data_IF_856774785508
#
_entry.id   IF_856774785508
#
_cell.length_a   1.000
_cell.length_b   1.000
_cell.length_c   1.000
_cell.angle_alpha   90.00
_cell.angle_beta   90.00
_cell.angle_gamma   90.00
#
_symmetry.space_group_name_H-M   'P 1'
#
loop_
_entity.id
_entity.type
_entity.pdbx_description
1 polymer ?
#
# COMPACT_ATOMS: atom_id res chain seq x y z
N UNK A 1 9.84 -20.17 -1.22
CA UNK A 1 10.20 -19.89 -2.46
C UNK A 1 9.66 -18.30 -2.69
N UNK A 2 10.92 -17.32 -3.05
CA UNK A 2 10.75 -15.88 -3.07
C UNK A 2 9.76 -15.66 -4.47
N UNK A 3 8.83 -14.39 -4.50
CA UNK A 3 8.09 -14.33 -5.48
C UNK A 3 8.83 -12.76 -5.73
N UNK A 4 9.82 -12.85 -6.34
CA UNK A 4 10.70 -11.46 -6.95
C UNK A 4 11.39 -11.55 -8.07
N UNK A 5 12.22 -10.25 -8.31
CA UNK A 5 13.15 -10.63 -9.31
C UNK A 5 11.51 -9.83 -10.69
N UNK A 6 11.54 -10.12 -11.55
CA UNK A 6 10.37 -9.89 -12.62
C UNK A 6 8.86 -10.32 -12.15
N UNK A 7 9.03 -11.03 -10.99
CA UNK A 7 7.27 -10.89 -10.47
C UNK A 7 7.38 -9.90 -9.97
N UNK A 8 8.25 -9.03 -10.14
CA UNK A 8 7.64 -7.16 -9.15
C UNK A 8 8.61 -6.60 -9.87
N UNK A 9 7.31 -5.47 -9.91
CA UNK A 9 8.15 -4.27 -11.08
C UNK A 9 7.68 -2.83 -10.41
N UNK A 10 8.55 -2.37 -10.71
CA UNK A 10 8.64 -0.90 -10.20
C UNK A 10 7.42 -0.35 -11.47
N UNK A 11 6.96 0.45 -11.13
CA UNK A 11 5.74 1.15 -12.20
C UNK A 11 5.13 2.54 -11.56
N UNK A 12 4.82 3.40 -12.57
CA UNK A 12 4.22 4.92 -12.10
C UNK A 12 3.17 4.99 -11.99
N UNK A 13 2.73 4.98 -11.00
CA UNK A 13 0.58 5.20 -10.34
C UNK A 13 0.28 6.55 -10.30
N UNK A 14 -0.74 6.74 -11.29
CA UNK A 14 -1.65 8.10 -10.78
C UNK A 14 -2.57 7.98 -10.16
N UNK A 15 -2.73 8.62 -9.21
CA UNK A 15 -3.69 8.84 -7.87
C UNK A 15 -4.21 10.08 -8.28
N UNK A 16 -5.50 10.26 -7.83
CA UNK A 16 -6.45 11.52 -7.97
C UNK A 16 -6.82 11.66 -6.36
N UNK A 17 -6.93 12.74 -5.85
CA UNK A 17 -7.96 13.09 -4.86
C UNK A 17 -8.71 14.13 -5.33
N UNK A 18 -10.06 13.68 -6.03
CA UNK A 18 -11.02 14.24 -6.47
C UNK A 18 -11.90 14.91 -5.09
N UNK A 19 -12.30 15.94 -4.93
CA UNK A 19 -13.24 16.71 -4.29
C UNK A 19 -14.87 15.68 -4.35
N UNK A 20 -15.66 15.67 -3.26
CA UNK A 20 -17.24 15.29 -3.49
C UNK A 20 -17.87 15.66 -4.36
N UNK A 21 -18.00 16.52 -5.47
CA UNK A 21 -18.41 17.19 -6.10
C UNK A 21 -17.93 16.51 -7.65
N UNK A 22 -16.89 16.33 -7.52
CA UNK A 22 -16.17 16.07 -8.89
C UNK A 22 -16.73 14.23 -9.76
N UNK A 23 -17.11 14.34 -10.71
CA UNK A 23 -17.51 13.43 -11.45
C UNK A 23 -16.01 12.64 -12.02
N UNK A 24 -15.96 11.82 -11.28
CA UNK A 24 -14.84 10.12 -11.04
C UNK A 24 -14.90 9.81 -12.80
N UNK A 25 -16.25 9.26 -13.02
CA UNK A 25 -16.22 8.60 -14.40
C UNK A 25 -15.74 9.73 -15.58
N UNK A 26 -16.19 11.21 -15.45
CA UNK A 26 -16.02 12.18 -16.28
C UNK A 26 -14.18 12.13 -16.30
N UNK A 27 -13.78 12.68 -14.84
CA UNK A 27 -12.43 12.78 -15.17
C UNK A 27 -11.45 11.75 -15.15
N UNK A 28 -11.84 10.42 -15.22
CA UNK A 28 -11.38 9.18 -15.12
C UNK A 28 -11.18 9.50 -17.14
N UNK A 29 -12.42 9.59 -17.81
CA UNK A 29 -12.46 9.34 -18.89
C UNK A 29 -11.42 10.25 -19.95
N UNK A 30 -11.26 11.71 -19.28
CA UNK A 30 -10.19 12.38 -19.57
C UNK A 30 -9.05 12.40 -19.87
N UNK A 31 -8.45 11.92 -18.45
CA UNK A 31 -7.41 10.74 -18.43
C UNK A 31 -6.94 10.03 -18.90
N UNK A 32 -7.96 9.01 -19.63
CA UNK A 32 -7.84 7.71 -20.65
C UNK A 32 -7.69 8.27 -22.11
N UNK A 33 -8.15 9.26 -22.54
CA UNK A 33 -7.79 9.84 -23.74
C UNK A 33 -6.70 10.90 -23.83
N UNK A 34 -6.23 11.57 -22.50
CA UNK A 34 -4.92 12.15 -22.58
C UNK A 34 -4.06 10.97 -22.88
N UNK A 35 -3.88 9.79 -22.01
CA UNK A 35 -3.38 8.49 -22.02
C UNK A 35 -3.10 8.15 -23.56
N UNK A 36 -4.39 7.85 -23.88
CA UNK A 36 -4.25 7.63 -25.55
C UNK A 36 -3.79 8.35 -26.68
N UNK A 37 -4.29 9.64 -26.38
CA UNK A 37 -3.14 10.68 -27.53
C UNK A 37 -1.68 10.79 -27.13
N UNK A 38 -1.38 10.32 -26.26
CA UNK A 38 0.13 10.01 -25.42
C UNK A 38 0.50 8.65 -26.05
N UNK A 39 -0.49 7.43 -26.66
CA UNK A 39 0.23 6.20 -26.68
C UNK A 39 0.49 5.38 -26.05
N UNK A 40 -0.31 6.01 -24.91
CA UNK A 40 -0.58 5.00 -22.73
C UNK A 40 -1.64 4.15 -22.70
N UNK A 41 -1.82 3.24 -21.57
CA UNK A 41 -2.77 3.01 -21.44
C UNK A 41 -2.87 3.09 -20.12
N UNK A 42 -3.96 3.29 -19.57
CA UNK A 42 -3.82 3.50 -18.10
C UNK A 42 -5.11 2.09 -17.54
N UNK A 43 -4.47 1.26 -16.46
CA UNK A 43 -4.75 0.47 -16.10
C UNK A 43 -5.92 0.61 -14.52
N UNK A 44 -6.53 0.53 -14.28
CA UNK A 44 -6.69 0.19 -12.66
C UNK A 44 -6.17 -0.02 -11.72
N UNK A 45 -5.95 0.44 -10.56
CA UNK A 45 -5.07 -0.46 -9.52
C UNK A 45 -5.54 0.30 -8.00
N UNK A 46 -5.63 -0.76 -6.91
CA UNK A 46 -6.21 -0.85 -6.08
C UNK A 46 -5.49 0.24 -5.41
N UNK A 47 -5.64 1.25 -4.32
CA UNK A 47 -5.18 2.47 -4.00
C UNK A 47 -3.84 1.97 -2.89
N UNK A 48 -4.00 0.83 -2.10
CA UNK A 48 -3.02 -0.36 -1.55
C UNK A 48 -1.71 -0.30 -1.98
N UNK A 49 -1.69 -0.20 -3.69
CA UNK A 49 -0.40 0.15 -3.84
C UNK A 49 0.53 1.61 -3.36
N UNK A 50 -0.20 2.64 -3.20
CA UNK A 50 0.07 3.66 -2.88
C UNK A 50 1.14 3.66 -1.64
N UNK A 51 1.93 4.69 -1.57
CA UNK A 51 2.88 4.48 -0.42
C UNK A 51 1.69 4.96 0.68
N UNK A 52 1.84 4.30 1.95
CA UNK A 52 1.45 4.70 3.36
C UNK A 52 1.28 6.18 3.76
N UNK A 53 2.64 7.09 3.51
CA UNK A 53 2.25 8.63 4.24
C UNK A 53 1.17 8.94 3.05
N UNK A 54 1.03 8.49 1.68
CA UNK A 54 0.11 9.52 0.95
C UNK A 54 -1.55 8.81 1.56
N UNK A 55 -1.58 7.56 1.81
CA UNK A 55 -2.69 7.27 2.20
C UNK A 55 -2.73 7.51 3.58
N UNK A 56 -2.28 7.92 4.05
CA UNK A 56 -2.51 8.74 5.63
C UNK A 56 -3.18 10.31 5.34
N UNK A 57 -2.89 10.53 4.52
CA UNK A 57 -3.13 11.95 3.99
C UNK A 57 -4.13 12.18 3.25
N UNK A 58 -4.38 11.55 2.49
CA UNK A 58 -5.52 11.08 1.24
C UNK A 58 -5.89 9.73 0.76
N UNK A 59 -7.37 9.80 0.72
CA UNK A 59 -7.43 8.35 0.20
C UNK A 59 -7.73 8.56 -1.62
N UNK A 60 -6.83 8.50 -2.15
CA UNK A 60 -7.11 9.24 -3.34
C UNK A 60 -8.10 7.97 -4.77
N UNK A 61 -8.82 8.46 -5.29
CA UNK A 61 -10.14 8.00 -6.12
C UNK A 61 -10.06 8.25 -7.12
N UNK A 62 -10.29 8.11 -8.59
CA UNK A 62 -9.45 6.99 -9.02
C UNK A 62 -7.69 6.83 -8.68
N UNK A 63 -7.73 5.92 -8.76
CA UNK A 63 -5.77 5.19 -8.69
C UNK A 63 -5.27 4.31 -10.34
N UNK A 64 -4.58 4.90 -11.42
CA UNK A 64 -4.40 3.93 -12.59
C UNK A 64 -3.15 3.55 -12.19
N UNK A 65 -2.66 2.83 -12.60
CA UNK A 65 -0.98 2.38 -13.29
C UNK A 65 -0.87 2.46 -14.76
N UNK A 66 0.34 3.60 -14.80
CA UNK A 66 0.80 3.44 -16.51
C UNK A 66 1.77 2.27 -16.72
N UNK A 67 2.08 1.85 -18.02
CA UNK A 67 2.85 0.85 -18.95
C UNK A 67 3.86 0.59 -18.08
N UNK A 68 4.48 -0.80 -18.13
CA UNK A 68 5.65 -0.68 -17.85
C UNK A 68 6.77 -0.05 -18.82
N UNK A 69 7.52 0.72 -18.22
CA UNK A 69 8.97 1.63 -18.62
C UNK A 69 8.22 2.91 -18.82
N UNK A 70 7.43 3.12 -18.29
CA UNK A 70 6.80 4.58 -18.34
C UNK A 70 7.48 5.11 -17.17
N UNK A 71 8.35 6.19 -17.79
CA UNK A 71 9.09 7.11 -16.56
C UNK A 71 7.92 8.08 -16.27
N UNK A 72 7.97 9.18 -15.04
CA UNK A 72 7.05 9.69 -13.77
C UNK A 72 7.00 11.07 -14.68
N UNK A 73 8.06 11.63 -15.49
CA UNK A 73 7.80 12.85 -16.40
C UNK A 73 6.59 12.63 -17.63
N UNK A 74 6.66 11.78 -17.98
CA UNK A 74 5.63 10.95 -18.55
C UNK A 74 3.71 11.27 -18.36
N UNK A 75 4.07 10.62 -17.01
CA UNK A 75 2.98 10.88 -16.60
C UNK A 75 2.13 12.03 -15.75
N UNK A 76 3.33 12.74 -15.74
CA UNK A 76 2.86 14.54 -15.36
C UNK A 76 2.43 15.25 -16.23
N UNK A 77 2.96 14.33 -17.40
CA UNK A 77 2.72 15.53 -18.90
C UNK A 77 0.95 15.00 -19.15
N UNK A 78 0.30 13.45 -18.69
CA UNK A 78 -0.98 13.34 -18.33
C UNK A 78 -2.13 14.42 -18.01
N UNK A 79 -1.52 15.28 -16.61
CA UNK A 79 -2.13 16.19 -15.88
C UNK A 79 -2.46 17.28 -16.67
N UNK A 80 -1.07 17.67 -17.20
CA UNK A 80 -0.87 19.05 -17.96
C UNK A 80 -0.90 19.88 -17.13
N UNK A 81 -0.08 21.23 -17.46
CA UNK A 81 0.27 22.58 -16.66
C UNK A 81 -1.07 23.14 -16.22
N UNK A 82 -2.27 23.27 -16.20
CA UNK A 82 -3.16 23.71 -15.92
C UNK A 82 -3.43 23.36 -14.41
N UNK A 83 -2.74 22.38 -13.29
CA UNK A 83 -3.39 22.00 -12.23
C UNK A 83 -1.83 22.27 -11.32
N UNK A 84 -0.92 22.93 -12.08
CA UNK A 84 0.31 23.38 -11.65
C UNK A 84 0.14 24.74 -12.17
N UNK A 85 -1.23 25.40 -11.20
CA UNK A 85 -0.98 26.94 -11.12
C UNK A 85 -0.29 27.59 -10.15
N UNK A 86 1.28 28.29 -10.32
CA UNK A 86 1.87 29.19 -9.13
C UNK A 86 1.28 30.46 -8.76
N UNK A 87 0.68 30.07 -8.07
CA UNK A 87 0.10 31.31 -7.38
C UNK A 87 0.09 32.66 -7.72
N UNK A 88 -1.60 32.60 -8.69
CA UNK A 88 -1.60 33.83 -8.90
C UNK A 88 -3.36 34.65 -7.74
N UNK A 89 -2.99 35.10 -7.20
CA UNK A 89 -3.87 35.63 -6.02
C UNK A 89 -5.61 36.23 -6.59
N UNK A 90 -6.17 35.89 -6.61
CA UNK A 90 -7.50 36.29 -6.27
C UNK A 90 -8.85 36.01 -5.81
N UNK A 91 -8.78 36.50 -4.42
CA UNK A 91 -10.23 35.79 -3.99
C UNK A 91 -11.55 36.14 -5.02
N UNK A 92 -11.96 34.88 -5.28
CA UNK A 92 -13.63 35.18 -5.46
C UNK A 92 -13.83 33.72 -4.79
N UNK A 93 -14.84 33.83 -4.18
CA UNK A 93 -16.12 33.12 -2.89
C UNK A 93 -16.37 31.71 -4.22
N UNK A 94 -15.60 30.95 -4.45
CA UNK A 94 -16.46 29.92 -5.47
C UNK A 94 -15.62 28.60 -4.98
N UNK A 95 -15.21 28.01 -4.04
CA UNK A 95 -14.53 26.84 -3.00
C UNK A 95 -14.90 25.63 -4.55
N UNK A 96 -14.35 25.47 -5.12
CA UNK A 96 -14.27 24.14 -6.16
C UNK A 96 -13.17 23.83 -5.64
N UNK A 97 -12.57 22.85 -4.94
CA UNK A 97 -11.04 22.67 -4.71
C UNK A 97 -10.77 21.74 -5.64
N UNK A 98 -9.94 22.14 -7.12
CA UNK A 98 -9.80 20.96 -7.98
C UNK A 98 -8.85 20.35 -7.91
N UNK A 99 -9.24 18.79 -8.28
CA UNK A 99 -8.45 17.77 -8.48
C UNK A 99 -7.37 17.73 -8.18
N UNK A 100 -6.73 16.96 -6.99
CA UNK A 100 -5.24 17.49 -6.69
C UNK A 100 -4.38 15.69 -7.20
N UNK A 101 -3.46 15.75 -8.17
CA UNK A 101 -3.52 14.31 -8.40
C UNK A 101 -1.24 14.49 -8.17
N UNK A 102 -1.29 12.98 -7.69
CA UNK A 102 0.13 12.72 -7.29
C UNK A 102 0.37 11.78 -8.19
N UNK A 103 1.84 11.44 -8.50
CA UNK A 103 2.64 11.00 -9.71
C UNK A 103 3.45 10.17 -8.87
N UNK A 104 3.29 8.74 -8.42
CA UNK A 104 4.12 8.30 -7.35
C UNK A 104 4.98 6.84 -7.71
N UNK A 105 6.03 6.86 -7.80
CA UNK A 105 6.35 5.53 -8.22
C UNK A 105 5.86 4.29 -6.98
N UNK A 106 5.78 2.54 -7.94
CA UNK A 106 5.39 1.93 -6.57
C UNK A 106 5.78 0.84 -7.34
N UNK A 107 5.74 -0.02 -5.96
CA UNK A 107 6.50 -1.80 -6.25
C UNK A 107 5.00 -2.25 -6.45
N UNK A 108 4.98 -3.37 -7.60
CA UNK A 108 3.80 -4.11 -7.95
C UNK A 108 3.99 -5.47 -8.46
N UNK A 109 2.78 -6.86 -7.59
CA UNK A 109 3.16 -7.25 -8.38
C UNK A 109 2.36 -7.77 -9.54
N UNK A 110 3.21 -8.62 -10.11
CA UNK A 110 3.15 -8.85 -11.66
C UNK A 110 3.17 -10.40 -11.80
N UNK A 111 2.02 -10.83 -11.75
CA UNK A 111 2.25 -12.62 -11.56
C UNK A 111 1.65 -13.37 -12.24
N UNK A 112 1.45 -14.60 -12.86
CA UNK A 112 0.77 -14.82 -13.78
C UNK A 112 0.74 -16.66 -13.08
N UNK A 113 -0.19 -16.84 -12.31
CA UNK A 113 -0.97 -18.59 -12.43
C UNK A 113 -1.09 -19.27 -13.01
N UNK A 114 -0.50 -20.44 -13.20
CA UNK A 114 -0.51 -20.94 -14.33
C UNK A 114 -1.09 -22.51 -14.23
N UNK A 115 -1.95 -23.36 -14.81
CA UNK A 115 -2.40 -25.01 -14.16
C UNK A 115 -3.36 -25.41 -15.70
N UNK A 116 -2.93 -26.67 -15.47
CA UNK A 116 -3.46 -27.16 -16.34
C UNK A 116 -4.87 -28.03 -16.10
N UNK A 117 -5.84 -27.63 -16.69
CA UNK A 117 -7.00 -28.50 -16.41
C UNK A 117 -7.20 -29.19 -17.93
N UNK A 118 -8.39 -29.86 -17.43
CA UNK A 118 -9.40 -30.88 -18.55
C UNK A 118 -10.30 -29.73 -19.30
N UNK A 119 -10.63 -28.66 -18.82
CA UNK A 119 -11.87 -28.13 -18.95
C UNK A 119 -11.19 -26.67 -18.44
N UNK A 120 -10.56 -25.88 -19.21
CA UNK A 120 -10.17 -24.75 -18.62
C UNK A 120 -11.45 -23.22 -18.18
N UNK A 121 -12.04 -23.66 -19.04
CA UNK A 121 -12.78 -22.49 -19.00
C UNK A 121 -14.00 -22.93 -18.15
N UNK A 122 -14.48 -24.27 -17.68
CA UNK A 122 -15.28 -24.43 -16.50
C UNK A 122 -14.18 -24.06 -15.04
N UNK A 123 -13.45 -24.64 -15.39
CA UNK A 123 -11.78 -24.29 -14.07
C UNK A 123 -12.45 -23.00 -13.97
N UNK A 124 -12.11 -22.07 -14.56
CA UNK A 124 -12.24 -20.11 -14.42
C UNK A 124 -13.56 -19.96 -13.99
N UNK A 125 -14.80 -20.38 -14.96
CA UNK A 125 -15.57 -20.31 -14.22
C UNK A 125 -16.33 -20.44 -12.68
N UNK A 126 -15.60 -21.74 -12.43
CA UNK A 126 -15.82 -22.28 -10.99
C UNK A 126 -15.34 -21.05 -10.05
N UNK A 127 -14.16 -21.33 -10.14
CA UNK A 127 -12.92 -20.03 -9.59
C UNK A 127 -13.68 -18.59 -9.36
N UNK A 128 -14.48 -17.93 -10.46
CA UNK A 128 -14.79 -16.36 -10.66
C UNK A 128 -16.78 -16.73 -9.93
N UNK A 129 -17.25 -17.75 -9.88
CA UNK A 129 -18.02 -18.18 -9.16
C UNK A 129 -18.07 -18.10 -7.68
N UNK A 130 -16.83 -18.91 -7.53
CA UNK A 130 -16.61 -18.90 -5.59
C UNK A 130 -16.44 -17.51 -4.43
N UNK A 131 -15.47 -16.73 -6.14
CA UNK A 131 -15.04 -15.19 -5.58
C UNK A 131 -14.03 -15.56 -4.64
N UNK A 132 -13.63 -16.74 -3.78
CA UNK A 132 -12.16 -16.72 -3.14
C UNK A 132 -11.05 -16.21 -3.80
N UNK A 133 -10.88 -16.48 -4.80
CA UNK A 133 -9.36 -15.81 -6.20
C UNK A 133 -10.03 -14.06 -5.39
N UNK A 134 -10.95 -13.63 -5.89
CA UNK A 134 -10.79 -12.36 -5.99
C UNK A 134 -11.14 -12.06 -4.77
N UNK A 135 -11.53 -12.36 -3.51
CA UNK A 135 -11.99 -11.74 -2.07
C UNK A 135 -10.27 -11.96 -1.74
N UNK A 136 -9.19 -12.88 -2.03
CA UNK A 136 -7.64 -12.92 -1.44
C UNK A 136 -7.08 -11.55 -2.50
N UNK A 137 -6.87 -11.56 -3.62
CA UNK A 137 -6.32 -10.81 -4.20
C UNK A 137 -6.81 -9.57 -5.21
N UNK A 138 -8.35 -9.72 -4.96
CA UNK A 138 -9.46 -8.67 -5.52
C UNK A 138 -9.37 -8.74 -7.30
N UNK A 139 -9.03 -7.90 -8.20
CA UNK A 139 -9.09 -7.79 -9.51
C UNK A 139 -8.00 -8.83 -10.08
N UNK A 140 -8.47 -9.79 -10.93
CA UNK A 140 -7.53 -10.54 -11.93
C UNK A 140 -7.82 -10.75 -12.94
N UNK A 141 -7.02 -11.03 -13.79
CA UNK A 141 -7.51 -11.51 -15.45
C UNK A 141 -7.14 -12.82 -15.55
N UNK A 142 -8.17 -13.92 -16.51
CA UNK A 142 -8.07 -15.03 -16.65
C UNK A 142 -7.87 -14.90 -18.19
N UNK A 143 -6.95 -16.03 -18.69
CA UNK A 143 -6.91 -16.05 -20.08
C UNK A 143 -6.63 -17.66 -20.52
N UNK A 144 -7.42 -18.58 -21.44
CA UNK A 144 -7.29 -19.94 -21.70
C UNK A 144 -6.71 -20.47 -22.86
N UNK A 145 -5.91 -21.22 -22.42
CA UNK A 145 -5.24 -22.17 -23.86
C UNK A 145 -5.79 -23.78 -24.07
N UNK A 146 -4.96 -23.83 -24.73
CA UNK A 146 -5.07 -25.61 -24.81
C UNK A 146 -4.65 -26.31 -23.42
N UNK A 147 -5.58 -26.76 -23.27
CA UNK A 147 -5.56 -27.64 -21.75
C UNK A 147 -4.96 -26.51 -20.61
N UNK A 148 -5.09 -25.47 -20.45
CA UNK A 148 -4.08 -24.27 -19.76
C UNK A 148 -5.83 -23.29 -19.50
N UNK A 149 -5.17 -23.17 -17.87
CA UNK A 149 -6.15 -21.77 -17.45
C UNK A 149 -4.99 -20.77 -16.53
N UNK A 150 -4.61 -19.82 -17.48
CA UNK A 150 -3.89 -18.51 -16.72
C UNK A 150 -4.58 -17.69 -15.98
N UNK A 151 -4.23 -17.55 -14.58
CA UNK A 151 -4.57 -16.34 -14.19
C UNK A 151 -3.50 -15.22 -13.43
N UNK A 152 -4.05 -13.75 -14.11
CA UNK A 152 -2.88 -12.71 -14.22
C UNK A 152 -3.18 -11.84 -13.37
N UNK A 153 -2.89 -11.49 -12.02
CA UNK A 153 -2.80 -10.36 -11.45
C UNK A 153 -1.58 -9.15 -11.53
N UNK A 154 -1.95 -8.30 -11.62
CA UNK A 154 -1.26 -6.75 -11.20
C UNK A 154 -1.97 -5.86 -10.48
N UNK A 155 -1.04 -5.29 -9.09
CA UNK A 155 -1.29 -5.19 -8.02
C UNK A 155 -0.34 -5.37 -6.74
N UNK A 156 -1.10 -5.14 -5.19
CA UNK A 156 -0.35 -4.54 -4.14
C UNK A 156 0.75 -5.91 -4.22
N UNK A 157 1.60 -5.63 -3.36
CA UNK A 157 2.73 -6.84 -2.95
C UNK A 157 1.97 -8.34 -2.16
N UNK A 158 1.83 -8.76 -2.70
CA UNK A 158 1.55 -10.63 -2.24
C UNK A 158 2.79 -11.05 -0.69
N UNK A 159 2.08 -11.36 -0.01
CA UNK A 159 2.96 -12.15 0.82
C UNK A 159 3.80 -13.60 0.69
N UNK A 160 4.15 -13.80 0.58
CA UNK A 160 4.38 -15.50 0.17
C UNK A 160 3.12 -16.53 0.60
N UNK A 161 2.85 -16.72 2.03
CA UNK A 161 1.53 -16.97 2.20
C UNK A 161 -0.02 -16.78 1.33
N UNK A 162 -0.11 -15.79 1.36
CA UNK A 162 -1.28 -15.18 0.33
C UNK A 162 -0.61 -15.83 -1.18
N UNK A 163 0.28 -15.47 -1.72
CA UNK A 163 0.55 -16.17 -3.47
C UNK A 163 0.16 -18.07 -3.17
N UNK A 164 0.92 -18.49 -1.75
CA UNK A 164 0.43 -20.12 -1.70
C UNK A 164 -1.12 -20.69 -1.20
N UNK A 165 -1.71 -19.37 -0.85
CA UNK A 165 -3.38 -19.62 -0.70
C UNK A 165 -3.82 -19.47 -1.84
N UNK A 166 -3.83 -18.43 -2.76
CA UNK A 166 -4.05 -18.41 -4.15
C UNK A 166 -3.58 -19.56 -5.25
N UNK A 167 -2.74 -19.96 -5.23
CA UNK A 167 -2.29 -21.24 -5.61
C UNK A 167 -3.42 -22.56 -4.87
N UNK A 168 -3.77 -22.66 -3.92
CA UNK A 168 -4.16 -23.50 -3.24
C UNK A 168 -5.91 -23.35 -3.78
N UNK A 169 -6.76 -21.91 -4.07
CA UNK A 169 -7.50 -22.06 -4.30
C UNK A 169 -8.16 -22.15 -5.92
N UNK A 170 -6.77 -22.14 -6.78
CA UNK A 170 -7.09 -22.03 -8.20
C UNK A 170 -6.96 -23.58 -8.31
N UNK A 171 -5.64 -24.26 -7.98
CA UNK A 171 -5.82 -25.53 -7.99
C UNK A 171 -7.20 -26.15 -7.67
N UNK A 172 -7.86 -26.10 -6.70
CA UNK A 172 -9.43 -26.90 -6.17
C UNK A 172 -10.47 -26.54 -7.57
N UNK A 173 -10.29 -25.29 -8.23
CA UNK A 173 -10.95 -25.14 -9.23
C UNK A 173 -10.77 -25.89 -10.48
N UNK A 174 -9.52 -26.24 -10.62
CA UNK A 174 -8.75 -26.80 -11.76
C UNK A 174 -8.88 -28.31 -11.25
N UNK A 175 -9.55 -28.78 -10.01
CA UNK A 175 -9.41 -30.43 -9.53
C UNK A 175 -8.18 -30.56 -9.74
N UNK A 176 -6.95 -29.88 -9.06
CA UNK A 176 -5.88 -30.56 -9.24
C UNK A 176 -5.05 -30.05 -7.96
N UNK A 177 -4.02 -30.22 -7.80
CA UNK A 177 -2.87 -30.14 -6.10
C UNK A 177 -2.06 -28.47 -6.84
N UNK A 178 -2.34 -28.25 -5.66
CA UNK A 178 -1.49 -26.93 -5.10
C UNK A 178 -0.16 -26.43 -5.95
N UNK A 179 0.63 -27.85 -6.18
CA UNK A 179 2.08 -28.44 -6.59
C UNK A 179 2.42 -28.05 -7.98
N UNK A 180 0.89 -28.16 -8.95
CA UNK A 180 0.80 -28.13 -10.17
C UNK A 180 0.36 -26.99 -10.47
N UNK A 181 0.12 -25.84 -9.75
CA UNK A 181 -0.32 -24.26 -10.56
C UNK A 181 1.34 -23.58 -10.14
N UNK A 182 1.63 -23.88 -11.34
CA UNK A 182 3.10 -22.72 -11.32
C UNK A 182 2.44 -21.20 -11.41
N UNK A 183 3.57 -20.55 -10.19
CA UNK A 183 3.57 -18.57 -10.67
C UNK A 183 4.94 -18.74 -11.14
N UNK A 184 4.49 -17.41 -12.19
CA UNK A 184 5.55 -16.67 -13.27
C UNK A 184 5.14 -15.97 -12.93
N UNK A 185 6.27 -14.75 -14.12
CA UNK A 185 6.07 -13.35 -14.29
C UNK A 185 5.17 -13.64 -15.19
N UNK A 186 4.37 -12.27 -15.21
CA UNK A 186 3.22 -12.59 -16.31
C UNK A 186 4.22 -11.91 -17.73
N UNK A 187 4.54 -10.77 -17.23
CA UNK A 187 5.06 -9.93 -18.32
C UNK A 187 6.77 -10.80 -18.61
N UNK A 188 7.43 -11.26 -19.18
CA UNK A 188 8.41 -11.86 -19.86
C UNK A 188 9.75 -10.98 -19.68
N UNK A 189 9.45 -9.92 -20.63
CA UNK A 189 10.51 -8.60 -20.90
C UNK A 189 10.85 -7.32 -19.22
N UNK A 190 12.05 -6.87 -19.06
CA UNK A 190 12.05 -5.53 -18.72
C UNK A 190 12.54 -5.79 -17.51
N UNK A 191 12.56 -4.65 -16.31
CA UNK A 191 13.70 -4.90 -14.90
C UNK A 191 12.75 -5.10 -14.06
N UNK A 192 13.17 -6.32 -13.41
CA UNK A 192 12.65 -6.91 -11.89
C UNK A 192 13.09 -6.20 -10.71
N UNK A 193 12.50 -6.72 -10.01
CA UNK A 193 13.04 -6.04 -8.76
C UNK A 193 13.30 -6.99 -7.77
N UNK A 194 14.71 -7.12 -6.84
CA UNK A 194 14.83 -7.54 -5.84
C UNK A 194 14.52 -6.98 -4.46
N UNK A 195 13.20 -7.55 -3.86
CA UNK A 195 13.47 -7.34 -3.06
C UNK A 195 14.18 -7.81 -1.30
N UNK A 196 15.28 -8.47 -1.57
CA UNK A 196 16.07 -8.45 -0.53
C UNK A 196 17.09 -6.74 -0.44
N UNK A 197 17.23 -6.42 -1.68
CA UNK A 197 17.82 -5.37 -1.70
C UNK A 197 17.07 -3.89 -2.07
N UNK A 198 15.97 -4.05 -1.99
CA UNK A 198 15.09 -2.44 -1.65
C UNK A 198 14.95 -1.87 -0.99
N UNK A 199 15.36 -0.57 -0.83
CA UNK A 199 15.29 -0.18 -0.09
C UNK A 199 13.87 0.19 0.80
N UNK A 200 13.99 0.51 2.20
CA UNK A 200 13.16 0.66 2.92
C UNK A 200 12.24 2.10 2.51
N UNK A 201 11.01 2.30 2.06
CA UNK A 201 10.40 3.08 1.54
C UNK A 201 10.32 4.05 2.31
N UNK A 202 11.00 5.42 2.40
CA UNK A 202 11.12 6.66 2.44
C UNK A 202 9.77 6.85 3.32
N UNK A 203 9.58 7.78 4.26
CA UNK A 203 8.46 8.08 4.19
C UNK A 203 8.05 9.22 3.81
N UNK A 204 6.93 9.14 3.02
CA UNK A 204 6.41 10.02 2.01
C UNK A 204 6.56 11.49 2.41
N UNK A 205 7.75 11.57 1.95
CA UNK A 205 8.21 13.08 1.61
C UNK A 205 7.82 13.55 0.16
N UNK A 206 6.55 13.69 0.28
CA UNK A 206 5.66 14.60 -0.86
C UNK A 206 6.96 14.96 -1.95
N UNK A 207 7.08 14.39 -3.31
CA UNK A 207 8.38 15.74 -3.98
C UNK A 207 7.64 16.57 -3.80
N UNK A 208 8.60 17.51 -3.52
CA UNK A 208 8.04 18.88 -3.21
C UNK A 208 7.22 19.72 -4.19
N UNK A 209 6.25 20.12 -3.80
CA UNK A 209 6.36 21.53 -4.48
C UNK A 209 6.85 22.19 -4.50
N UNK A 210 7.62 22.43 -6.11
CA UNK A 210 8.83 23.40 -6.54
C UNK A 210 8.83 24.10 -6.28
N UNK A 211 8.48 25.00 -5.10
CA UNK A 211 8.44 26.30 -4.79
C UNK A 211 9.88 26.84 -5.15
N UNK A 212 10.51 26.84 -6.81
CA UNK A 212 11.54 27.23 -7.08
C UNK A 212 11.87 28.89 -6.71
N UNK A 213 11.92 29.05 -5.62
CA UNK A 213 12.53 30.28 -4.73
C UNK A 213 13.86 30.72 -5.45
N UNK A 214 14.62 31.42 -6.83
CA UNK A 214 15.16 32.00 -6.87
C UNK A 214 15.55 32.29 -5.69
N UNK A 215 17.12 32.20 -5.16
CA UNK A 215 18.22 32.51 -4.12
C UNK A 215 18.27 34.27 -4.15
N UNK A 216 17.19 35.04 -3.38
CA UNK A 216 17.28 35.89 -2.96
C UNK A 216 17.64 36.25 -1.59
N UNK A 217 18.77 36.61 -0.72
CA UNK A 217 19.37 36.69 0.96
C UNK A 217 17.72 37.13 1.16
N UNK A 218 17.67 36.37 2.07
CA UNK A 218 16.76 37.08 3.51
C UNK A 218 16.52 35.98 4.88
N UNK A 219 17.06 36.42 6.07
CA UNK A 219 17.72 35.33 7.09
C UNK A 219 16.58 34.50 8.03
N UNK A 220 17.24 33.37 8.37
CA UNK A 220 16.47 32.32 9.25
C UNK A 220 15.46 32.74 10.21
N UNK A 221 14.19 32.77 9.55
CA UNK A 221 12.84 32.30 10.68
C UNK A 221 12.94 31.70 11.48
N UNK A 222 12.37 32.33 12.48
CA UNK A 222 12.61 30.83 13.64
C UNK A 222 11.17 30.17 13.74
N UNK A 223 11.35 28.80 13.30
CA UNK A 223 10.57 28.11 12.92
C UNK A 223 9.82 28.01 14.50
N UNK A 224 8.59 28.38 14.42
CA UNK A 224 7.49 27.86 16.04
C UNK A 224 7.29 26.49 16.03
N UNK A 225 7.20 25.47 17.41
CA UNK A 225 7.14 24.43 16.76
C UNK A 225 5.50 24.15 16.64
N UNK A 226 5.14 23.28 15.97
CA UNK A 226 3.68 23.22 16.04
C UNK A 226 3.23 22.66 17.44
N UNK A 227 2.00 22.94 17.69
CA UNK A 227 1.26 22.89 18.74
C UNK A 227 0.81 21.04 19.48
N UNK A 228 1.39 20.50 18.42
CA UNK A 228 0.85 18.33 18.73
C UNK A 228 2.24 18.09 18.76
N UNK A 229 3.81 18.51 18.27
CA UNK A 229 4.41 17.91 18.94
C UNK A 229 4.53 18.11 21.07
N UNK A 230 3.85 18.92 21.82
CA UNK A 230 3.50 19.33 22.66
C UNK A 230 2.33 17.84 23.53
N UNK A 231 1.74 18.02 22.49
CA UNK A 231 0.93 16.57 22.76
C UNK A 231 0.90 15.67 22.65
N UNK A 232 2.23 15.17 21.78
CA UNK A 232 3.21 13.52 22.12
C UNK A 232 3.65 13.36 23.47
N UNK A 233 4.18 14.38 23.68
CA UNK A 233 5.50 14.34 24.69
C UNK A 233 4.34 14.47 26.37
N UNK A 234 3.55 15.47 26.42
CA UNK A 234 2.57 15.35 27.12
C UNK A 234 1.63 13.84 27.20
N UNK A 235 1.54 13.16 26.00
CA UNK A 235 0.97 11.68 26.36
C UNK A 235 2.30 10.62 26.87
N UNK A 236 3.31 10.62 26.38
CA UNK A 236 4.44 10.34 26.79
C UNK A 236 4.99 10.26 27.93
N UNK A 237 5.14 11.17 28.86
CA UNK A 237 5.29 11.25 30.35
C UNK A 237 3.94 11.15 31.07
N UNK A 238 2.62 10.80 30.72
CA UNK A 238 1.59 10.29 31.53
C UNK A 238 1.30 9.00 31.35
N UNK A 239 1.61 8.21 30.39
CA UNK A 239 1.92 7.10 29.90
C UNK A 239 2.93 6.39 30.97
N UNK A 240 4.31 6.74 30.70
CA UNK A 240 5.58 6.09 31.66
C UNK A 240 5.18 6.28 32.96
N UNK A 241 4.62 7.71 33.58
CA UNK A 241 3.70 8.01 35.22
C UNK A 241 2.89 6.65 35.80
N UNK A 242 2.39 6.23 34.77
CA UNK A 242 0.89 5.27 35.09
C UNK A 242 1.63 3.90 35.11
N UNK A 243 2.45 3.68 33.99
CA UNK A 243 3.00 2.24 33.80
C UNK A 243 4.09 2.28 35.32
N UNK A 244 4.49 3.02 35.88
CA UNK A 244 5.31 3.14 37.17
C UNK A 244 4.50 2.71 37.75
N UNK A 245 4.08 3.47 38.21
CA UNK A 245 2.63 3.49 39.69
C UNK A 245 2.04 2.08 39.65
N UNK A 246 1.85 1.76 38.59
CA UNK A 246 1.82 0.28 38.23
C UNK A 246 2.57 -1.22 38.51
N UNK A 247 3.61 -0.66 38.09
CA UNK A 247 4.90 -1.63 38.57
C UNK A 247 5.32 -1.18 40.02
N UNK A 248 5.22 -0.46 40.61
CA UNK A 248 5.94 -0.07 42.00
C UNK A 248 4.25 -0.70 42.85
N UNK A 249 3.05 -0.32 42.42
CA UNK A 249 2.02 -1.40 43.21
C UNK A 249 2.12 -2.78 43.42
N UNK A 250 2.44 -3.17 42.30
CA UNK A 250 2.74 -4.76 41.71
C UNK A 250 3.80 -5.43 43.27
N UNK A 251 4.77 -4.12 43.00
CA UNK A 251 6.20 -4.66 43.51
C UNK A 251 5.96 -4.70 45.02
N UNK A 252 4.99 -3.60 45.68
CA UNK A 252 4.59 -3.87 46.83
C UNK A 252 3.33 -4.57 47.46
N UNK A 253 3.15 -5.63 46.38
CA UNK A 253 2.34 -6.50 46.98
C UNK A 253 2.78 -7.68 46.85
N UNK A 254 3.81 -7.66 46.26
CA UNK A 254 4.90 -8.84 46.15
C UNK A 254 5.39 -8.88 47.79
N UNK A 255 6.27 -8.23 48.37
CA UNK A 255 6.76 -7.80 49.39
C UNK A 255 6.26 -8.08 50.43
N UNK A 256 4.56 -7.99 50.42
CA UNK A 256 3.60 -8.20 51.65
C UNK A 256 3.92 -9.44 51.96
N UNK A 257 3.34 -10.69 50.66
CA UNK A 257 2.96 -11.48 50.87
C UNK A 257 4.34 -12.40 51.03
N UNK A 258 5.43 -11.91 51.34
CA UNK A 258 6.70 -12.82 51.28
C UNK A 258 7.28 -12.48 52.90
N UNK A 259 6.55 -11.64 53.55
CA UNK A 259 6.62 -11.10 54.88
C UNK A 259 5.63 -12.05 55.78
N UNK A 260 4.63 -12.58 55.30
CA UNK A 260 3.75 -13.65 56.13
C UNK A 260 4.31 -15.09 55.76
N UNK A 261 5.07 -15.48 55.00
CA UNK A 261 5.62 -16.27 54.70
C UNK A 261 6.77 -17.34 55.98
N UNK A 262 7.25 -15.65 56.11
CA UNK A 262 8.21 -16.48 56.99
C UNK A 262 7.91 -16.40 58.68
N UNK A 263 6.76 -15.87 58.71
CA UNK A 263 6.68 -15.69 60.05
C UNK A 263 5.81 -16.64 60.69
N UNK A 264 4.89 -17.52 59.56
CA UNK A 264 4.63 -18.98 59.84
C UNK A 264 5.55 -20.14 60.26
N UNK A 265 6.93 -19.83 59.46
CA UNK A 265 7.68 -20.77 59.82
C UNK A 265 9.02 -20.67 60.98
N UNK A 266 8.60 -19.96 61.75
CA UNK A 266 9.28 -19.34 63.10
C UNK A 266 8.64 -20.11 64.24
N UNK A 267 7.06 -20.08 64.20
CA UNK A 267 6.18 -20.85 65.20
C UNK A 267 6.39 -22.35 65.52
N UNK A 268 6.84 -23.14 64.15
CA UNK A 268 6.86 -24.48 64.46
C UNK A 268 8.07 -24.98 65.16
N UNK A 269 9.29 -24.01 65.42
CA UNK A 269 10.68 -24.77 66.44
C UNK A 269 10.33 -24.72 67.58
N UNK A 270 8.98 -24.60 68.69
CA UNK A 270 9.31 -24.08 69.84
C UNK A 270 8.02 -25.16 70.94
N UNK A 271 8.48 -26.31 70.93
CA UNK A 271 8.75 -26.49 72.51
C UNK A 271 9.01 -28.30 72.22
N UNK A 272 10.19 -28.82 73.56
CA UNK A 272 10.50 -30.04 73.61
C UNK A 272 9.51 -30.67 74.67
#
# INVERSE_FOLDING_TARGET
MTFDGLMVRRRVALAVRADENTDIPVLRAELEQRATDASLTLSDIASEVLPVGLLDQAVPAPTMLLPAGTEAAQARALVGPAVIRPEESVSTESATEDPTYFVVDVLVHDLRFEVEADEPAQAADLIATEGIVADAIGSYGTALGDGLLAVDYVGPLLSDRLIESVRIEIARGAGTAASQVAVRPESLTGVGVDMATEPFPAPAAIAQTMVDHVTDVMAPVPVTPSPWIGYWIGLSVLLSATMAIVLWSGFQRRRRTLVTVFEQEQSDQGSP
#
